data_IF_166378895680
#
_entry.id   IF_166378895680
#
_cell.length_a   1.000
_cell.length_b   1.000
_cell.length_c   1.000
_cell.angle_alpha   90.00
_cell.angle_beta   90.00
_cell.angle_gamma   90.00
#
_symmetry.space_group_name_H-M   'P 1'
#
loop_
_entity.id
_entity.type
_entity.pdbx_description
1 polymer ?
#
# COMPACT_ATOMS: atom_id res chain seq x y z
N UNK A 1 9.64 -14.63 24.26
CA UNK A 1 9.47 -13.75 23.63
C UNK A 1 8.28 -14.03 22.84
N UNK A 2 7.08 -13.73 22.32
CA UNK A 2 6.39 -13.88 21.78
C UNK A 2 6.19 -12.84 20.12
N UNK A 3 6.64 -14.08 19.14
CA UNK A 3 6.75 -13.63 17.88
C UNK A 3 5.49 -12.83 17.68
N UNK A 4 5.86 -11.75 16.89
CA UNK A 4 4.80 -10.07 17.13
C UNK A 4 4.76 -9.95 15.57
N UNK A 5 3.52 -11.31 15.35
CA UNK A 5 2.59 -11.22 14.11
C UNK A 5 2.09 -10.21 13.29
N UNK A 6 2.76 -10.88 11.69
CA UNK A 6 2.19 -9.65 11.12
C UNK A 6 0.90 -9.77 10.30
N UNK A 7 0.10 -8.84 10.77
CA UNK A 7 -1.13 -8.73 10.14
C UNK A 7 -1.24 -7.71 9.66
N UNK A 8 -2.26 -7.67 8.74
CA UNK A 8 -2.82 -6.35 7.68
C UNK A 8 -3.61 -6.45 6.79
N UNK A 9 -3.50 -5.48 5.72
CA UNK A 9 -5.15 -5.97 4.56
C UNK A 9 -3.97 -4.97 3.32
N UNK A 10 -5.40 -5.53 1.94
CA UNK A 10 -5.34 -5.08 0.82
C UNK A 10 -5.23 -3.15 0.71
N UNK A 11 -4.73 -2.31 0.67
CA UNK A 11 -4.64 -0.93 0.59
C UNK A 11 -5.08 -0.60 -0.45
N UNK A 12 -6.24 0.17 -0.94
CA UNK A 12 -6.46 1.41 -1.92
C UNK A 12 -5.05 1.98 -2.22
N UNK A 13 -3.78 2.10 -3.34
CA UNK A 13 -3.79 3.04 -4.05
C UNK A 13 -4.08 4.45 -4.69
N UNK A 14 -5.20 4.71 -4.66
CA UNK A 14 -6.40 5.71 -4.81
C UNK A 14 -5.69 6.93 -4.49
N UNK A 15 -5.53 7.82 -5.47
CA UNK A 15 -4.88 9.41 -4.35
C UNK A 15 -3.47 9.31 -4.71
N UNK A 16 -2.70 8.35 -4.95
CA UNK A 16 -1.12 8.08 -4.65
C UNK A 16 -0.77 6.76 -3.84
N UNK A 17 0.37 6.56 -4.13
CA UNK A 17 1.40 5.15 -3.65
C UNK A 17 1.38 5.50 -2.53
N UNK A 18 1.47 6.76 -1.77
CA UNK A 18 1.55 7.16 -0.41
C UNK A 18 0.28 6.76 0.36
N UNK A 19 -0.97 7.03 0.01
CA UNK A 19 -1.93 6.64 0.48
C UNK A 19 -2.47 5.53 1.29
N UNK A 20 -1.72 4.68 0.47
CA UNK A 20 -1.64 3.29 1.16
C UNK A 20 -0.98 2.71 2.04
N UNK A 21 -0.13 3.63 2.26
CA UNK A 21 0.99 3.35 3.54
C UNK A 21 -0.32 4.49 4.98
N UNK A 22 -0.74 5.37 4.26
CA UNK A 22 -1.16 6.03 5.32
C UNK A 22 -2.42 5.32 6.02
N UNK A 23 -3.32 4.73 5.00
CA UNK A 23 -4.50 4.03 5.03
C UNK A 23 -4.10 2.52 6.24
N UNK A 24 -3.01 1.98 5.73
CA UNK A 24 -2.48 0.89 6.52
C UNK A 24 -2.14 1.46 7.89
N UNK A 25 -1.20 2.33 8.01
CA UNK A 25 -1.01 2.96 9.17
C UNK A 25 -2.28 3.54 10.45
N UNK A 26 -3.42 4.19 9.79
CA UNK A 26 -4.39 4.31 10.72
C UNK A 26 -5.67 3.20 10.98
N UNK A 27 -5.23 2.32 10.47
CA UNK A 27 -6.00 1.00 11.04
C UNK A 27 -4.57 -0.17 12.12
N UNK A 28 -3.79 0.45 12.20
CA UNK A 28 -3.10 -0.01 12.75
C UNK A 28 -2.23 -1.53 12.39
N UNK A 29 -1.98 -1.76 10.65
CA UNK A 29 -1.76 -2.68 10.40
C UNK A 29 0.08 -2.59 10.09
N UNK A 30 0.15 -4.21 10.82
CA UNK A 30 1.28 -4.63 10.87
C UNK A 30 2.34 -5.10 9.68
N UNK A 31 1.25 -5.13 8.52
CA UNK A 31 2.28 -5.95 7.03
C UNK A 31 0.34 -5.14 6.49
N UNK A 32 0.92 -4.52 5.18
CA UNK A 32 0.06 -4.36 4.13
C UNK A 32 0.39 -5.42 2.61
N UNK A 33 -0.74 -5.23 1.91
CA UNK A 33 -0.29 -5.38 0.07
C UNK A 33 -1.40 -4.08 -0.36
N UNK A 34 -0.29 -3.98 -1.47
CA UNK A 34 -1.06 -2.79 -2.96
C UNK A 34 -0.83 -3.52 -3.49
N UNK A 35 -1.66 -2.57 -4.94
CA UNK A 35 -1.33 -2.67 -6.15
C UNK A 35 0.41 -1.71 -6.82
N UNK A 36 0.50 -1.89 -7.47
CA UNK A 36 1.92 -1.15 -7.83
C UNK A 36 1.70 -0.23 -9.06
N UNK A 37 0.37 -0.47 -9.81
CA UNK A 37 -0.37 -0.25 -11.22
C UNK A 37 -2.11 -0.50 -11.10
N UNK A 38 -2.53 0.47 -11.56
CA UNK A 38 -4.07 0.02 -11.93
C UNK A 38 -3.72 -1.22 -12.80
N UNK A 39 -5.01 -1.68 -12.17
CA UNK A 39 -5.02 -3.63 -12.89
C UNK A 39 -5.61 -3.74 -13.90
N UNK A 40 -6.21 -2.40 -15.13
CA UNK A 40 -6.96 -2.02 -15.65
C UNK A 40 -5.98 -2.27 -16.90
N UNK A 41 -4.71 -1.77 -16.63
CA UNK A 41 -3.84 -1.11 -17.88
C UNK A 41 -3.16 -1.72 -18.08
N UNK A 42 -2.01 -2.03 -19.15
CA UNK A 42 -0.93 -2.70 -18.93
C UNK A 42 0.26 -2.50 -18.39
N UNK A 43 0.28 -0.95 -19.06
CA UNK A 43 1.52 0.03 -18.70
C UNK A 43 1.37 1.05 -17.65
N UNK A 44 1.93 1.40 -16.67
CA UNK A 44 2.16 2.14 -15.44
C UNK A 44 2.97 3.59 -15.71
N UNK A 45 2.68 4.61 -15.57
CA UNK A 45 3.58 5.96 -15.26
C UNK A 45 4.99 5.31 -14.91
N UNK A 46 6.06 5.67 -14.96
CA UNK A 46 7.31 5.62 -13.66
C UNK A 46 6.64 6.40 -12.08
N UNK A 47 7.47 5.97 -11.29
CA UNK A 47 7.06 6.57 -9.79
C UNK A 47 8.18 7.54 -10.31
N UNK A 48 8.01 8.64 -9.68
CA UNK A 48 8.56 9.66 -9.56
C UNK A 48 8.62 10.17 -7.79
N UNK A 49 9.70 11.18 -7.65
CA UNK A 49 10.06 11.42 -6.34
C UNK A 49 9.15 12.23 -5.46
N UNK A 50 7.90 12.77 -5.86
CA UNK A 50 6.66 13.48 -5.52
C UNK A 50 5.79 12.15 -4.91
N UNK A 51 5.77 11.69 -5.34
CA UNK A 51 4.61 10.31 -5.29
C UNK A 51 4.77 9.71 -3.98
#
# INVERSE_FOLDING_TARGET
>A
MTKKILLGAHMSIGGGVHMAIERACSINCRAMQMFVKNNMQWFARPLTRDE
#
